data_IF_999324660525
#
_entry.id   IF_999324660525
#
_cell.length_a   1.000
_cell.length_b   1.000
_cell.length_c   1.000
_cell.angle_alpha   90.00
_cell.angle_beta   90.00
_cell.angle_gamma   90.00
#
_symmetry.space_group_name_H-M   'P 1'
#
loop_
_entity.id
_entity.type
_entity.pdbx_description
1 polymer ?
#
# COMPACT_ATOMS: atom_id res chain seq x y z
N UNK A 1 -12.66 1.44 -18.01
CA UNK A 1 -11.87 1.09 -16.60
C UNK A 1 -10.86 -0.11 -17.06
N UNK A 2 -10.22 -0.44 -15.91
CA UNK A 2 -9.27 -1.69 -15.73
C UNK A 2 -9.93 -2.59 -14.57
N UNK A 3 -9.93 -3.98 -14.85
CA UNK A 3 -10.48 -5.15 -13.97
C UNK A 3 -10.00 -5.22 -12.54
N UNK A 4 -8.93 -4.52 -12.03
CA UNK A 4 -8.05 -4.32 -11.18
C UNK A 4 -6.75 -3.58 -10.99
N UNK A 5 -6.50 -2.43 -10.02
CA UNK A 5 -5.66 -1.68 -9.65
C UNK A 5 -4.93 -3.03 -8.42
N UNK A 6 -3.48 -3.02 -8.73
CA UNK A 6 -2.51 -3.17 -7.50
C UNK A 6 -1.59 -1.88 -6.98
N UNK A 7 -2.15 -1.72 -5.60
CA UNK A 7 -1.19 -0.46 -5.19
C UNK A 7 0.31 -0.62 -5.30
N UNK A 8 0.86 0.42 -4.94
CA UNK A 8 2.43 0.28 -4.62
C UNK A 8 2.53 -1.09 -3.97
N UNK A 9 4.15 -1.39 -3.48
CA UNK A 9 4.37 -2.16 -2.65
C UNK A 9 4.71 -1.66 -1.13
N UNK A 10 3.43 -1.80 -0.20
CA UNK A 10 3.28 -1.31 1.33
C UNK A 10 4.04 -2.28 1.94
N UNK A 11 4.84 -1.63 2.94
CA UNK A 11 5.63 -2.87 3.70
C UNK A 11 5.01 -3.43 5.07
N UNK A 12 4.60 -4.53 5.56
CA UNK A 12 3.65 -5.16 6.72
C UNK A 12 4.45 -4.98 7.97
N UNK A 13 5.59 -4.42 7.89
CA UNK A 13 6.37 -3.62 9.12
C UNK A 13 7.59 -2.57 8.84
N UNK A 14 8.32 -2.48 9.46
CA UNK A 14 9.60 -1.25 9.27
C UNK A 14 10.56 -1.81 8.26
N UNK A 15 11.29 -3.29 9.19
CA UNK A 15 11.75 -3.32 8.39
C UNK A 15 12.04 -4.15 6.87
N UNK A 16 10.45 -4.42 6.61
CA UNK A 16 10.15 -4.97 5.19
C UNK A 16 10.39 -3.55 4.33
N UNK A 17 10.63 -2.60 4.31
CA UNK A 17 10.41 -1.40 3.65
C UNK A 17 11.39 -1.27 2.11
N UNK A 18 10.84 -1.03 1.02
CA UNK A 18 11.69 -1.05 -0.11
C UNK A 18 12.93 -0.16 0.15
N UNK A 19 12.82 0.81 0.42
CA UNK A 19 13.76 1.97 0.67
C UNK A 19 13.19 2.96 2.29
N UNK A 20 14.45 3.65 2.21
CA UNK A 20 13.42 4.74 3.32
C UNK A 20 12.25 5.27 3.29
N UNK A 21 12.07 5.84 4.35
CA UNK A 21 10.71 6.23 4.21
C UNK A 21 9.54 5.82 3.45
N UNK A 22 9.56 4.55 2.38
CA UNK A 22 8.64 3.93 2.10
C UNK A 22 7.48 3.44 2.90
N UNK A 23 6.29 3.25 2.19
CA UNK A 23 4.96 3.13 3.02
C UNK A 23 4.99 1.98 3.76
N UNK A 24 4.39 1.67 4.73
CA UNK A 24 4.22 0.45 5.21
C UNK A 24 2.51 0.73 5.99
N UNK A 25 2.04 -0.25 6.75
CA UNK A 25 0.77 -0.88 6.78
C UNK A 25 0.87 -1.44 8.43
N UNK A 26 1.09 -0.66 9.37
CA UNK A 26 1.83 -1.09 10.50
C UNK A 26 0.66 -0.65 11.67
N UNK A 27 -0.20 0.90 11.18
CA UNK A 27 -1.01 1.18 12.15
C UNK A 27 -2.12 1.80 11.62
N UNK A 28 -2.97 2.34 12.37
CA UNK A 28 -4.31 2.80 11.81
C UNK A 28 -4.07 4.32 11.45
N UNK A 29 -3.48 4.37 11.57
CA UNK A 29 -3.12 6.27 10.65
C UNK A 29 -2.55 6.01 9.05
N UNK A 30 -1.63 4.98 8.98
CA UNK A 30 -1.22 4.69 7.70
C UNK A 30 -2.56 4.03 6.45
N UNK A 31 -3.46 3.10 7.66
CA UNK A 31 -4.84 2.64 6.75
C UNK A 31 -5.58 4.01 6.43
N UNK A 32 -5.71 5.36 7.32
CA UNK A 32 -6.50 6.36 7.33
C UNK A 32 -5.66 6.90 5.92
N UNK A 33 -3.90 7.29 5.95
CA UNK A 33 -3.78 7.97 5.03
C UNK A 33 -3.81 7.20 3.21
N UNK A 34 -4.31 5.72 3.34
CA UNK A 34 -4.05 5.31 2.01
C UNK A 34 -5.84 5.09 1.97
N UNK A 35 -6.49 5.63 2.32
CA UNK A 35 -8.10 5.77 2.15
C UNK A 35 -8.18 6.69 0.84
N UNK A 36 -7.44 7.63 1.10
CA UNK A 36 -7.76 8.60 -0.18
C UNK A 36 -7.28 8.58 -1.34
N UNK A 37 -6.34 7.24 -1.54
CA UNK A 37 -6.48 6.88 -3.26
C UNK A 37 -7.25 5.19 -3.64
N UNK A 38 -7.69 5.05 -2.20
CA UNK A 38 -9.44 3.46 -2.42
C UNK A 38 -10.40 3.98 -2.28
N UNK A 39 -10.53 5.47 -1.91
CA UNK A 39 -11.69 6.47 -1.94
C UNK A 39 -12.20 6.35 -3.34
N UNK A 40 -10.97 7.48 -3.84
CA UNK A 40 -10.52 7.71 -4.97
C UNK A 40 -11.24 6.59 -6.54
N UNK A 41 -10.57 5.36 -5.88
CA UNK A 41 -10.59 4.13 -7.18
C UNK A 41 -12.05 3.84 -6.95
N UNK A 42 -12.89 3.73 -5.68
CA UNK A 42 -14.22 2.86 -5.58
C UNK A 42 -15.05 4.32 -6.03
N UNK A 43 -14.77 6.04 -6.09
CA UNK A 43 -15.66 6.75 -6.46
C UNK A 43 -16.17 6.61 -7.93
N UNK A 44 -14.95 5.51 -9.00
CA UNK A 44 -15.20 5.77 -10.69
C UNK A 44 -15.70 4.30 -10.50
N UNK A 45 -16.24 3.28 -9.54
CA UNK A 45 -16.44 1.99 -9.25
C UNK A 45 -15.39 0.97 -9.57
N UNK A 46 -13.91 1.52 -9.60
CA UNK A 46 -13.17 0.52 -9.77
C UNK A 46 -12.57 -0.33 -8.42
N UNK A 47 -12.02 -1.69 -8.88
CA UNK A 47 -11.47 -2.68 -7.13
C UNK A 47 -9.72 -2.09 -7.41
N UNK A 48 -9.26 -2.30 -6.33
CA UNK A 48 -7.92 -2.17 -5.87
C UNK A 48 -7.93 -2.91 -4.81
N UNK A 49 -6.18 -3.42 -4.93
CA UNK A 49 -5.92 -4.49 -3.94
C UNK A 49 -4.56 -4.04 -3.38
N UNK A 50 -4.09 -4.15 -2.29
CA UNK A 50 -3.30 -3.88 -1.20
C UNK A 50 -1.85 -4.72 -1.89
N UNK A 51 -0.97 -4.42 -2.36
CA UNK A 51 0.56 -5.33 -2.58
C UNK A 51 0.79 -4.99 -0.98
N UNK A 52 1.14 -6.19 0.12
CA UNK A 52 1.59 -6.19 1.11
C UNK A 52 2.90 -7.01 0.68
N UNK A 53 4.14 -5.86 0.72
CA UNK A 53 5.94 -6.72 0.24
C UNK A 53 6.77 -6.14 1.43
N UNK A 54 7.69 -7.24 1.65
CA UNK A 54 8.32 -7.22 2.70
C UNK A 54 9.76 -7.71 1.59
N UNK A 55 10.58 -6.83 1.54
CA UNK A 55 12.11 -6.69 0.64
C UNK A 55 13.08 -7.59 1.34
N UNK A 56 12.62 -8.15 2.67
CA UNK A 56 13.89 -8.98 3.33
C UNK A 56 15.30 -8.58 3.53
N UNK A 57 16.24 -9.51 2.94
CA UNK A 57 17.59 -8.90 2.94
C UNK A 57 17.71 -7.65 2.59
N UNK A 58 17.21 -6.82 1.71
CA UNK A 58 16.73 -5.92 1.11
C UNK A 58 16.15 -4.91 1.74
N UNK A 59 16.15 -5.09 2.98
CA UNK A 59 15.07 -4.13 3.93
C UNK A 59 15.61 -2.96 4.38
N UNK A 60 14.74 -1.94 4.79
CA UNK A 60 15.55 -0.86 5.20
C UNK A 60 14.72 -0.66 6.92
#
# INVERSE_FOLDING_TARGET
GVGLIVSGGIAPNRAGRVSPLAAKMTNSLEAKAHKEVTDAVHAEGGKICMQILHSGRYGY
#
